data_IF_278747880377
#
_entry.id   IF_278747880377
#
_cell.length_a   1.000
_cell.length_b   1.000
_cell.length_c   1.000
_cell.angle_alpha   90.00
_cell.angle_beta   90.00
_cell.angle_gamma   90.00
#
_symmetry.space_group_name_H-M   'P 1'
#
loop_
_entity.id
_entity.type
_entity.pdbx_description
1 polymer ?
#
# COMPACT_ATOMS: atom_id res chain seq x y z
N UNK A 1 -15.52 14.65 -7.92
CA UNK A 1 -15.69 14.14 -5.71
C UNK A 1 -14.08 14.56 -5.59
N UNK A 2 -13.85 15.15 -4.56
CA UNK A 2 -12.43 15.68 -4.26
C UNK A 2 -11.52 14.59 -3.32
N UNK A 3 -10.41 14.33 -3.60
CA UNK A 3 -9.47 13.37 -2.19
C UNK A 3 -9.84 13.80 -1.36
N UNK A 4 -9.84 12.76 -0.30
CA UNK A 4 -9.99 13.09 1.17
C UNK A 4 -8.76 13.21 1.71
N UNK A 5 -8.65 14.06 2.33
CA UNK A 5 -7.36 14.30 3.41
C UNK A 5 -7.48 13.80 4.65
N UNK A 6 -6.49 12.83 4.91
CA UNK A 6 -6.66 11.99 6.56
C UNK A 6 -5.04 13.26 6.93
N UNK A 7 -5.58 12.83 8.31
CA UNK A 7 -4.72 12.52 9.70
C UNK A 7 -3.32 11.25 9.04
N UNK A 8 -2.21 11.52 9.69
CA UNK A 8 -1.42 10.62 9.22
C UNK A 8 -1.33 9.31 10.04
N UNK A 9 -1.94 7.87 9.03
CA UNK A 9 -2.62 7.17 9.72
C UNK A 9 -1.45 5.69 9.29
N UNK A 10 -1.02 4.99 10.76
CA UNK A 10 -0.13 4.30 10.90
C UNK A 10 -0.61 2.82 10.19
N UNK A 11 0.51 2.19 9.09
CA UNK A 11 -0.21 1.18 8.90
C UNK A 11 -0.09 -0.08 9.77
N UNK A 12 -0.79 -1.12 9.55
CA UNK A 12 -1.01 -2.04 10.39
C UNK A 12 -0.82 -3.52 9.42
N UNK A 13 0.90 -4.31 9.43
CA UNK A 13 0.89 -5.65 8.50
C UNK A 13 0.12 -6.17 8.87
N UNK A 14 -0.52 -7.30 7.85
CA UNK A 14 -1.33 -8.41 7.97
C UNK A 14 -0.33 -9.24 7.59
N UNK A 15 0.51 -10.56 7.95
CA UNK A 15 0.87 -11.76 7.53
C UNK A 15 0.03 -12.51 6.22
N UNK A 16 -1.16 -12.97 7.37
CA UNK A 16 -1.98 -13.73 6.72
C UNK A 16 -3.44 -12.78 5.39
N UNK A 17 -2.85 -13.24 4.82
CA UNK A 17 -3.83 -12.38 3.51
C UNK A 17 -5.33 -12.68 3.63
N UNK A 18 -5.67 -13.69 4.29
CA UNK A 18 -7.18 -13.75 4.68
C UNK A 18 -7.73 -12.56 5.95
N UNK A 19 -6.80 -12.21 6.79
CA UNK A 19 -7.13 -11.67 8.20
C UNK A 19 -6.74 -10.14 8.07
N UNK A 20 -6.15 -10.14 6.34
CA UNK A 20 -6.19 -8.48 6.12
C UNK A 20 -7.69 -8.36 5.16
N UNK A 21 -7.94 -9.37 4.38
CA UNK A 21 -9.52 -9.68 3.70
C UNK A 21 -10.73 -8.98 4.76
N UNK A 22 -10.65 -9.69 5.71
CA UNK A 22 -12.06 -9.35 7.09
C UNK A 22 -11.43 -8.52 7.67
N UNK A 23 -10.48 -7.80 7.93
CA UNK A 23 -9.97 -6.77 8.54
C UNK A 23 -10.69 -5.36 8.47
N UNK A 24 -10.96 -4.30 8.95
CA UNK A 24 -11.64 -2.98 8.15
C UNK A 24 -10.86 -2.12 8.90
N UNK A 25 -9.21 -2.33 9.49
CA UNK A 25 -8.65 -1.40 9.80
C UNK A 25 -7.91 -0.39 8.43
N UNK A 26 -8.40 0.65 8.81
CA UNK A 26 -8.01 1.89 7.44
C UNK A 26 -6.10 2.19 7.51
N UNK A 27 -5.85 2.19 6.31
CA UNK A 27 -4.70 2.00 5.56
C UNK A 27 -3.75 0.80 6.07
N UNK A 28 -4.39 -0.19 6.89
CA UNK A 28 -3.55 -1.65 7.00
C UNK A 28 -3.25 -2.24 5.30
N UNK A 29 -2.17 -3.00 5.10
CA UNK A 29 -1.12 -3.40 4.33
C UNK A 29 -1.12 -5.17 4.49
N UNK A 30 -0.98 -5.90 3.69
CA UNK A 30 -0.51 -7.33 2.64
C UNK A 30 0.59 -7.39 1.91
N UNK A 31 1.41 -8.14 2.31
CA UNK A 31 2.62 -7.71 1.12
C UNK A 31 2.77 -9.48 0.78
N UNK A 32 2.58 -10.09 -0.37
CA UNK A 32 2.53 -11.29 -0.67
C UNK A 32 4.02 -11.48 -2.05
N UNK A 33 4.90 -11.65 -1.56
CA UNK A 33 6.14 -12.38 -2.93
C UNK A 33 5.56 -12.91 -3.93
N UNK A 34 5.59 -12.62 -5.09
CA UNK A 34 5.83 -13.91 -6.28
C UNK A 34 6.62 -14.78 -6.42
N UNK A 35 6.31 -16.05 -6.48
CA UNK A 35 7.18 -17.30 -6.50
C UNK A 35 8.26 -17.12 -7.73
N UNK A 36 7.51 -16.49 -8.97
CA UNK A 36 8.48 -16.40 -9.98
C UNK A 36 9.37 -15.99 -10.03
N UNK A 37 9.57 -14.37 -9.67
CA UNK A 37 10.54 -13.28 -9.07
C UNK A 37 10.29 -12.77 -7.51
N UNK A 38 11.14 -13.56 -6.68
CA UNK A 38 11.04 -12.72 -5.28
C UNK A 38 11.00 -11.28 -4.70
N UNK A 39 11.57 -10.51 -6.17
CA UNK A 39 11.80 -9.04 -6.01
C UNK A 39 10.29 -8.15 -6.22
N UNK A 40 9.72 -9.02 -6.73
CA UNK A 40 8.02 -8.46 -7.25
C UNK A 40 7.27 -8.51 -5.94
N UNK A 41 6.56 -7.54 -5.59
CA UNK A 41 5.91 -8.04 -4.96
C UNK A 41 4.14 -7.34 -4.80
N UNK A 42 3.10 -8.30 -5.03
CA UNK A 42 1.73 -7.67 -4.41
C UNK A 42 1.52 -7.09 -3.55
N UNK A 43 1.64 -5.84 -3.08
CA UNK A 43 1.15 -5.10 -2.17
C UNK A 43 -0.28 -4.51 -2.28
N UNK A 44 -0.88 -5.24 -1.41
CA UNK A 44 -2.57 -4.57 -0.73
C UNK A 44 -2.22 -3.81 0.40
N UNK A 45 -3.51 -3.16 0.15
CA UNK A 45 -3.68 -1.77 0.80
C UNK A 45 -5.00 -1.60 0.97
N UNK A 46 -5.62 -1.07 2.27
CA UNK A 46 -6.85 -0.69 2.83
C UNK A 46 -7.15 1.08 2.81
N UNK A 47 -7.80 1.66 1.63
CA UNK A 47 -8.05 2.67 1.69
C UNK A 47 -7.46 3.51 2.97
N UNK A 48 -6.82 4.76 2.77
CA UNK A 48 -6.35 5.21 4.29
C UNK A 48 -7.30 6.28 4.84
N UNK A 49 -8.52 6.87 3.79
CA UNK A 49 -9.78 7.74 4.61
C UNK A 49 -10.25 6.88 4.78
N UNK A 50 -10.51 5.54 5.44
CA UNK A 50 -11.65 4.55 6.08
C UNK A 50 -12.77 4.00 5.71
N UNK A 51 -12.77 4.20 4.23
CA UNK A 51 -13.81 3.80 3.62
C UNK A 51 -14.27 2.22 3.50
N UNK A 52 -12.93 1.39 3.73
CA UNK A 52 -13.21 0.34 3.27
C UNK A 52 -12.75 0.08 2.03
N UNK A 53 -12.19 0.89 1.12
CA UNK A 53 -11.79 0.29 -0.05
C UNK A 53 -10.34 -0.39 -0.31
N UNK A 54 -10.17 -1.40 -0.86
CA UNK A 54 -8.88 -2.24 -1.08
C UNK A 54 -8.57 -2.43 -2.19
N UNK A 55 -7.40 -2.52 -2.84
CA UNK A 55 -6.16 -2.69 -4.16
C UNK A 55 -5.06 -2.93 -4.21
N UNK A 56 -4.84 -3.77 -4.77
CA UNK A 56 -3.51 -4.56 -5.30
C UNK A 56 -2.81 -3.03 -5.70
N UNK A 57 -1.23 -3.05 -5.23
CA UNK A 57 -0.39 -2.32 -6.09
C UNK A 57 1.01 -3.23 -6.39
N UNK A 58 1.24 -2.98 -7.85
CA UNK A 58 2.19 -3.73 -8.08
C UNK A 58 4.06 -3.09 -7.57
N UNK A 59 4.82 -3.69 -6.87
CA UNK A 59 5.93 -2.64 -6.50
C UNK A 59 6.96 -4.04 -6.47
N UNK A 60 8.03 -3.25 -6.56
CA UNK A 60 9.29 -3.87 -6.62
C UNK A 60 10.32 -3.88 -5.12
N UNK A 61 11.07 -4.93 -5.17
CA UNK A 61 11.94 -4.44 -3.54
C UNK A 61 13.15 -3.90 -4.04
N UNK A 62 13.47 -2.70 -3.99
CA UNK A 62 14.26 -1.56 -4.36
C UNK A 62 14.48 -1.32 -5.67
N UNK A 63 13.25 -1.99 -6.23
CA UNK A 63 13.01 -0.96 -8.17
C UNK A 63 11.62 -0.89 -8.28
N UNK A 64 11.66 0.09 -9.65
CA UNK A 64 10.21 -0.10 -9.78
C UNK A 64 9.99 -1.00 -10.91
N UNK A 65 8.98 -1.83 -10.97
CA UNK A 65 8.80 -2.89 -12.19
C UNK A 65 8.07 -2.00 -13.18
N UNK A 66 8.29 -2.37 -14.32
CA UNK A 66 8.56 -1.61 -15.84
C UNK A 66 7.36 -1.77 -16.21
N UNK A 67 6.23 -2.84 -15.99
CA UNK A 67 4.62 -3.13 -16.55
C UNK A 67 3.57 -2.30 -16.01
N UNK A 68 2.93 -1.12 -16.20
CA UNK A 68 1.85 -0.38 -15.96
C UNK A 68 2.15 0.45 -14.41
N UNK A 69 1.54 0.77 -13.86
CA UNK A 69 1.09 1.26 -12.44
C UNK A 69 1.91 0.54 -12.04
N UNK A 70 3.04 1.05 -11.11
CA UNK A 70 3.75 0.33 -10.38
C UNK A 70 4.73 1.08 -9.14
N UNK A 71 5.34 0.94 -8.10
CA UNK A 71 5.87 1.08 -7.14
C UNK A 71 7.23 0.83 -6.58
N UNK A 72 8.37 1.43 -6.19
CA UNK A 72 9.21 1.00 -5.63
C UNK A 72 8.92 0.77 -4.05
N UNK A 73 9.19 -0.52 -3.28
CA UNK A 73 9.36 -0.36 -2.10
C UNK A 73 10.52 -0.60 -1.67
N UNK A 74 10.88 -0.40 -0.18
CA UNK A 74 12.23 -0.06 0.18
C UNK A 74 12.48 -1.82 0.90
N UNK A 75 11.34 -3.04 0.80
CA UNK A 75 12.12 -3.80 1.25
C UNK A 75 11.33 -4.12 2.79
N UNK A 76 11.29 -3.48 3.20
CA UNK A 76 10.55 -3.52 4.89
C UNK A 76 9.24 -3.48 5.38
N UNK A 77 9.30 -5.00 6.22
CA UNK A 77 7.79 -4.78 6.83
C UNK A 77 7.37 -4.19 7.92
N UNK A 78 8.63 -3.48 8.52
CA UNK A 78 8.00 -2.58 9.77
C UNK A 78 8.16 -1.22 9.27
N UNK A 79 8.81 -0.89 8.73
CA UNK A 79 8.65 0.71 8.06
C UNK A 79 8.65 0.84 6.68
N UNK A 80 7.04 0.19 5.95
CA UNK A 80 7.12 0.37 4.41
C UNK A 80 7.20 1.77 3.68
N UNK A 81 7.84 1.99 2.64
CA UNK A 81 8.10 2.62 1.82
C UNK A 81 7.77 2.48 0.96
N UNK A 82 6.37 3.32 -0.17
CA UNK A 82 6.38 3.10 -1.05
C UNK A 82 6.65 4.92 -2.17
N UNK A 83 7.45 4.12 -3.54
CA UNK A 83 7.76 5.30 -4.17
C UNK A 83 7.19 4.97 -5.88
N UNK A 84 6.26 6.09 -6.62
CA UNK A 84 6.03 7.23 -5.73
C UNK A 84 4.62 7.52 -5.12
N UNK A 85 3.66 8.85 -4.95
CA UNK A 85 2.69 8.80 -4.06
C UNK A 85 1.49 7.61 -4.89
N UNK A 86 0.56 6.66 -3.84
CA UNK A 86 -0.52 5.82 -4.25
C UNK A 86 -1.73 6.50 -4.92
N UNK A 87 -2.54 6.76 -5.22
CA UNK A 87 -3.37 7.48 -5.90
C UNK A 87 -4.71 6.63 -6.24
N UNK A 88 -5.38 6.51 -4.94
CA UNK A 88 -6.76 5.85 -5.04
C UNK A 88 -7.97 6.68 -5.87
N UNK A 89 -8.48 6.51 -7.05
CA UNK A 89 -8.88 7.36 -7.90
C UNK A 89 -10.42 7.41 -7.05
N UNK A 90 -10.64 8.83 -7.02
CA UNK A 90 -11.79 9.29 -6.46
C UNK A 90 -12.14 8.97 -5.15
N UNK A 91 -11.18 8.42 -3.93
CA UNK A 91 -10.95 8.30 -2.35
C UNK A 91 -10.00 9.05 -2.13
N UNK A 92 -8.35 8.72 -2.30
CA UNK A 92 -7.72 9.30 -1.40
C UNK A 92 -5.94 9.30 -2.13
N UNK A 93 -5.26 10.32 -2.21
CA UNK A 93 -4.02 10.36 -2.57
C UNK A 93 -3.06 11.01 -1.86
N UNK A 94 -1.69 10.06 -1.55
CA UNK A 94 -0.73 10.40 -0.69
C UNK A 94 0.75 9.52 -0.66
N UNK A 95 1.20 9.29 0.32
CA UNK A 95 2.80 8.67 0.23
C UNK A 95 2.07 7.46 1.14
N UNK A 96 2.90 6.16 1.17
CA UNK A 96 3.29 5.32 2.61
C UNK A 96 4.68 5.83 2.53
N UNK A 97 5.07 6.45 3.97
CA UNK A 97 6.75 6.72 4.17
C UNK A 97 6.83 6.50 5.68
N UNK A 98 7.76 5.11 6.12
CA UNK A 98 8.30 5.22 6.92
C UNK A 98 6.41 4.13 8.02
N UNK A 99 6.01 3.40 7.36
CA UNK A 99 5.10 2.55 7.87
C UNK A 99 3.75 4.08 8.21
N UNK A 100 4.19 5.04 7.54
CA UNK A 100 2.68 5.93 7.93
C UNK A 100 2.15 6.43 6.34
N UNK A 101 1.09 6.53 6.00
CA UNK A 101 0.67 7.04 4.99
C UNK A 101 -0.09 8.28 5.27
N UNK A 102 0.38 9.19 4.64
CA UNK A 102 0.28 10.89 4.53
C UNK A 102 -0.26 11.23 3.62
N UNK A 103 -1.35 12.39 3.39
CA UNK A 103 -2.06 12.53 2.19
C UNK A 103 -1.64 13.96 1.83
N UNK A 104 -1.69 14.14 0.38
CA UNK A 104 -1.11 15.22 -0.09
C UNK A 104 -2.05 16.44 0.12
#
# INVERSE_FOLDING_TARGET
MSEIRTPPVTAVLFEDRDDFFRSDIAGSIHIARHEDDPKEVSFWYRCPCGCGAKAPLSAGDGYKPVDGPSWTWNGSTTAPTLTPSVHHVGHWHGWLTDGVWKSC
#
